data_IF_979744583239
#
_entry.id   IF_979744583239
#
_cell.length_a   1.000
_cell.length_b   1.000
_cell.length_c   1.000
_cell.angle_alpha   90.00
_cell.angle_beta   90.00
_cell.angle_gamma   90.00
#
_symmetry.space_group_name_H-M   'P 1'
#
loop_
_entity.id
_entity.type
_entity.pdbx_description
1 polymer ?
#
# COMPACT_ATOMS: atom_id res chain seq x y z
N UNK A 1 0.97 -9.94 7.30
CA UNK A 1 1.15 -8.55 7.57
C UNK A 1 1.55 -7.61 7.04
N UNK A 2 1.71 -6.09 7.31
CA UNK A 2 1.54 -4.70 6.19
C UNK A 2 2.41 -3.88 7.23
N UNK A 3 3.32 -3.17 6.46
CA UNK A 3 3.71 -1.77 7.01
C UNK A 3 3.50 -1.04 5.66
N UNK A 4 2.58 0.37 5.98
CA UNK A 4 2.51 1.38 5.10
C UNK A 4 2.89 2.47 5.39
N UNK A 5 3.42 2.60 4.35
CA UNK A 5 4.76 4.05 4.51
C UNK A 5 4.81 4.62 3.21
N UNK A 6 3.45 5.32 3.29
CA UNK A 6 3.09 6.22 2.10
C UNK A 6 2.31 7.29 2.28
N UNK A 7 2.13 8.39 1.97
CA UNK A 7 1.66 9.72 2.40
C UNK A 7 1.75 10.39 0.88
N UNK A 8 0.48 11.41 0.98
CA UNK A 8 0.23 11.82 -0.43
C UNK A 8 0.85 13.08 -0.01
N UNK A 9 1.32 13.86 -0.75
CA UNK A 9 2.07 15.43 -0.33
C UNK A 9 0.13 16.55 -0.12
N UNK A 10 0.31 17.54 0.79
CA UNK A 10 -0.76 18.02 0.81
C UNK A 10 0.30 19.19 1.76
N UNK A 11 -0.42 20.29 1.62
CA UNK A 11 0.49 21.78 2.01
C UNK A 11 -0.47 21.79 3.45
N UNK A 12 -1.10 21.12 4.19
CA UNK A 12 -1.24 20.52 5.20
C UNK A 12 -0.66 19.38 6.05
N UNK A 13 0.15 18.92 5.61
CA UNK A 13 1.12 18.12 5.92
C UNK A 13 2.46 18.38 6.08
N UNK A 14 3.34 18.16 7.27
CA UNK A 14 4.42 18.90 7.81
C UNK A 14 5.33 17.80 6.50
N UNK A 15 6.63 18.84 6.05
CA UNK A 15 7.53 18.08 5.55
C UNK A 15 8.35 16.78 5.66
N UNK A 16 8.41 16.79 6.81
CA UNK A 16 9.01 15.37 7.50
C UNK A 16 7.83 14.72 8.17
N UNK A 17 6.69 14.64 7.81
CA UNK A 17 5.89 13.59 8.30
C UNK A 17 5.81 12.55 6.96
N UNK A 18 5.98 11.27 8.16
CA UNK A 18 5.50 9.82 7.28
C UNK A 18 4.14 9.84 7.64
N UNK A 19 3.67 8.28 6.95
CA UNK A 19 2.17 8.14 7.24
C UNK A 19 1.86 8.38 8.49
N UNK A 20 0.78 9.12 8.32
CA UNK A 20 -0.05 8.91 9.83
C UNK A 20 -1.35 7.98 10.13
N UNK A 21 -2.02 7.78 10.98
CA UNK A 21 -3.28 6.88 11.42
C UNK A 21 -4.27 7.67 10.20
N UNK A 22 -4.29 6.56 9.76
CA UNK A 22 -5.84 6.58 8.31
C UNK A 22 -5.43 6.83 7.23
N UNK A 23 -4.22 7.52 6.85
CA UNK A 23 -3.79 7.70 5.78
C UNK A 23 -3.51 6.32 4.72
N UNK A 24 -4.04 5.35 5.24
CA UNK A 24 -4.39 4.61 4.21
C UNK A 24 -5.63 4.63 3.49
N UNK A 25 -6.13 4.81 4.36
CA UNK A 25 -8.16 4.50 3.85
C UNK A 25 -8.21 5.46 2.48
N UNK A 26 -7.49 6.31 2.09
CA UNK A 26 -7.71 6.53 0.79
C UNK A 26 -7.36 5.40 -0.03
N UNK A 27 -6.52 5.08 0.04
CA UNK A 27 -5.69 3.93 -1.16
C UNK A 27 -7.01 2.93 -1.25
N UNK A 28 -7.30 2.45 0.40
CA UNK A 28 -8.17 1.10 0.29
C UNK A 28 -9.05 1.36 -0.20
N UNK A 29 -10.04 2.38 -0.62
CA UNK A 29 -11.21 3.10 -1.18
C UNK A 29 -10.99 3.57 -2.79
N UNK A 30 -10.10 3.21 -3.29
CA UNK A 30 -9.77 3.63 -4.40
C UNK A 30 -10.03 5.22 -4.77
N UNK A 31 -9.71 6.04 -3.95
CA UNK A 31 -9.81 8.01 -4.05
C UNK A 31 -8.93 7.96 -4.81
N UNK A 32 -7.84 8.23 -4.88
CA UNK A 32 -6.89 8.28 -6.04
C UNK A 32 -7.11 8.15 -7.61
N UNK A 33 -8.14 7.18 -7.88
CA UNK A 33 -8.55 6.73 -9.64
C UNK A 33 -10.17 8.17 -9.69
N UNK A 34 -10.64 8.63 -8.41
CA UNK A 34 -11.26 9.56 -8.81
C UNK A 34 -11.03 11.04 -8.54
N UNK A 35 -9.85 11.58 -8.17
CA UNK A 35 -9.46 12.51 -7.49
C UNK A 35 -9.62 13.41 -6.49
N UNK A 36 -9.46 14.61 -5.16
CA UNK A 36 -9.74 15.03 -4.51
C UNK A 36 -11.39 14.64 -4.22
N UNK A 37 -11.77 15.01 -2.82
CA UNK A 37 -13.22 14.69 -2.50
C UNK A 37 -13.35 15.83 -1.19
N UNK A 38 -14.69 15.94 -0.76
CA UNK A 38 -15.08 16.87 -0.01
C UNK A 38 -14.47 16.10 1.48
N UNK A 39 -14.47 14.77 1.37
CA UNK A 39 -13.64 13.91 2.60
C UNK A 39 -12.24 14.51 2.63
N UNK A 40 -11.45 14.16 1.38
CA UNK A 40 -10.12 13.80 1.41
C UNK A 40 -9.86 14.90 -0.03
N UNK A 41 -9.82 15.86 1.01
CA UNK A 41 -8.89 17.11 -0.22
C UNK A 41 -7.52 17.13 -1.15
N UNK A 42 -6.97 15.54 -1.14
CA UNK A 42 -5.71 15.02 -1.67
C UNK A 42 -5.38 15.57 -3.05
N UNK A 43 -4.58 16.25 -3.69
CA UNK A 43 -3.81 16.34 -4.79
C UNK A 43 -3.36 15.00 -5.07
N UNK A 44 -4.15 13.84 -5.25
CA UNK A 44 -3.09 12.97 -5.69
C UNK A 44 -2.38 12.83 -6.66
N UNK A 45 -1.48 11.91 -6.83
CA UNK A 45 -0.24 11.78 -7.92
C UNK A 45 -0.42 10.77 -8.66
N UNK A 46 -0.16 10.39 -9.86
CA UNK A 46 0.02 9.24 -10.33
C UNK A 46 0.61 8.28 -9.67
N UNK A 47 1.80 8.28 -8.77
CA UNK A 47 1.94 7.13 -7.97
C UNK A 47 1.09 6.57 -7.01
N UNK A 48 0.01 7.78 -6.61
CA UNK A 48 -0.94 7.50 -5.66
C UNK A 48 -1.77 6.60 -5.94
N UNK A 49 -2.05 6.71 -7.69
CA UNK A 49 -3.46 5.92 -8.41
C UNK A 49 -2.62 5.23 -8.78
N UNK A 50 -1.61 4.86 -8.88
CA UNK A 50 -0.68 3.18 -8.75
C UNK A 50 -1.07 2.30 -7.75
N UNK A 51 -0.73 2.97 -6.81
CA UNK A 51 -0.65 2.35 -5.26
C UNK A 51 -1.88 2.10 -4.93
N UNK A 52 -2.73 2.92 -5.24
CA UNK A 52 -4.47 2.82 -4.70
C UNK A 52 -4.82 1.18 -5.54
N UNK A 53 -4.34 1.52 -6.66
CA UNK A 53 -5.07 -0.21 -7.51
C UNK A 53 -3.87 -1.17 -7.16
N UNK A 54 -3.13 -0.98 -6.46
CA UNK A 54 -2.08 -1.89 -5.96
C UNK A 54 -2.63 -2.72 -4.43
N UNK A 55 -2.79 -1.86 -4.22
CA UNK A 55 -3.40 -1.99 -2.70
C UNK A 55 -5.19 -2.74 -2.44
N UNK A 56 -6.09 -2.27 -3.65
CA UNK A 56 -7.27 -2.82 -3.78
C UNK A 56 -7.22 -4.21 -4.30
N UNK A 57 -5.76 -4.30 -5.08
CA UNK A 57 -5.93 -5.90 -6.00
C UNK A 57 -5.35 -6.79 -4.78
N UNK A 58 -4.59 -6.38 -3.54
CA UNK A 58 -4.13 -7.39 -2.89
C UNK A 58 -5.60 -7.26 -1.83
N UNK A 59 -6.08 -6.82 -1.61
CA UNK A 59 -7.36 -6.10 -0.75
C UNK A 59 -8.42 -7.10 -1.20
N UNK A 60 -8.49 -7.48 -2.43
CA UNK A 60 -9.91 -7.81 -2.96
C UNK A 60 -9.57 -8.99 -3.39
N UNK A 61 -7.68 -9.37 -3.84
CA UNK A 61 -7.58 -10.79 -3.66
C UNK A 61 -7.80 -11.74 -2.62
N UNK A 62 -7.60 -11.05 -1.17
CA UNK A 62 -7.71 -11.81 0.17
C UNK A 62 -9.18 -11.60 0.34
N UNK A 63 -9.75 -11.06 -0.03
CA UNK A 63 -11.62 -10.98 0.23
C UNK A 63 -12.13 -12.19 -0.39
N UNK A 64 -11.10 -12.50 -1.85
CA UNK A 64 -11.94 -12.73 -2.74
C UNK A 64 -11.61 -14.55 -2.26
N UNK A 65 -10.04 -14.91 -2.19
CA UNK A 65 -9.83 -15.96 -1.63
C UNK A 65 -8.63 -16.59 -0.55
N UNK A 66 -8.87 -15.92 0.49
CA UNK A 66 -7.54 -15.57 1.70
C UNK A 66 -6.20 -15.98 1.12
N UNK A 67 -6.05 -15.41 -0.10
CA UNK A 67 -4.50 -15.30 -0.65
C UNK A 67 -4.48 -13.78 -1.19
N UNK A 68 -3.94 -12.84 -0.84
CA UNK A 68 -3.48 -11.84 -1.85
C UNK A 68 -2.81 -11.49 -2.70
N UNK A 69 -2.05 -12.80 -3.34
CA UNK A 69 -1.62 -12.98 -4.62
C UNK A 69 -2.88 -13.12 -5.37
N UNK A 70 -3.64 -13.96 -5.03
CA UNK A 70 -4.60 -14.64 -6.04
C UNK A 70 -6.14 -13.93 -6.44
N UNK A 71 -6.41 -13.82 -7.02
CA UNK A 71 -6.76 -14.56 -8.69
C UNK A 71 -5.38 -13.56 -9.16
N UNK A 72 -5.74 -12.10 -8.54
CA UNK A 72 -5.20 -11.08 -9.92
C UNK A 72 -3.81 -10.98 -9.95
N UNK A 73 -3.73 -11.01 -10.46
CA UNK A 73 -1.80 -10.69 -10.78
C UNK A 73 -1.71 -9.14 -10.30
N UNK A 74 -0.43 -9.00 -9.91
CA UNK A 74 0.02 -7.34 -9.89
C UNK A 74 0.78 -6.83 -11.16
N UNK A 75 0.01 -6.71 -12.28
CA UNK A 75 0.44 -6.44 -13.83
C UNK A 75 0.27 -4.66 -14.04
N UNK A 76 1.14 -4.07 -14.44
CA UNK A 76 0.76 -2.85 -15.13
C UNK A 76 -0.41 -2.54 -15.66
N UNK A 77 -1.13 -2.16 -15.77
CA UNK A 77 -2.47 -1.84 -16.83
C UNK A 77 -2.97 -0.29 -16.87
N UNK A 78 -3.23 -0.18 -17.66
CA UNK A 78 -3.86 1.28 -17.91
C UNK A 78 -4.66 2.36 -16.65
N UNK A 79 -5.45 1.45 -15.49
CA UNK A 79 -5.78 1.94 -14.74
C UNK A 79 -4.73 2.56 -13.63
N UNK A 80 -3.03 2.27 -13.47
CA UNK A 80 -2.51 2.44 -12.64
C UNK A 80 -1.70 4.00 -13.35
N UNK A 81 -2.06 4.19 -14.41
CA UNK A 81 -1.21 5.67 -14.98
C UNK A 81 0.66 5.81 -15.12
N UNK A 82 0.99 4.54 -14.11
CA UNK A 82 2.34 4.32 -14.02
C UNK A 82 2.54 2.89 -13.90
N UNK A 83 3.78 2.82 -14.60
CA UNK A 83 4.38 1.50 -13.61
C UNK A 83 4.23 0.80 -12.84
N UNK A 84 3.50 -0.99 -12.54
CA UNK A 84 3.47 -1.06 -11.18
C UNK A 84 4.54 -1.26 -10.88
N UNK A 85 4.81 -1.20 -9.71
CA UNK A 85 6.50 -1.37 -8.65
C UNK A 85 6.13 -2.80 -8.05
N UNK A 86 5.14 -3.73 -7.85
CA UNK A 86 4.68 -4.59 -7.00
C UNK A 86 4.76 -5.95 -8.08
N UNK A 87 4.96 -6.13 -9.62
CA UNK A 87 4.70 -7.24 -10.16
C UNK A 87 5.52 -8.21 -9.84
N UNK A 88 6.82 -8.26 -9.25
CA UNK A 88 7.57 -8.89 -8.85
C UNK A 88 7.96 -9.16 -7.32
N UNK A 89 6.19 -8.37 -6.91
CA UNK A 89 6.33 -8.58 -5.00
C UNK A 89 5.58 -9.31 -4.65
N UNK A 90 5.74 -10.93 -4.31
CA UNK A 90 4.51 -11.61 -3.28
C UNK A 90 4.51 -11.31 -2.41
N UNK A 91 3.45 -11.03 -1.74
CA UNK A 91 2.81 -10.67 -0.40
C UNK A 91 2.85 -11.96 0.26
N UNK A 92 4.42 -12.72 0.90
CA UNK A 92 4.47 -13.44 1.89
C UNK A 92 3.67 -13.56 3.22
N UNK A 93 2.52 -14.63 3.63
CA UNK A 93 2.66 -15.15 4.97
C UNK A 93 2.83 -14.95 6.04
N UNK A 94 2.69 -14.11 6.43
CA UNK A 94 3.30 -14.12 8.09
C UNK A 94 3.31 -15.16 9.24
N UNK A 95 3.94 -15.62 9.74
CA UNK A 95 4.21 -16.78 10.62
C UNK A 95 5.27 -15.66 11.96
N UNK A 96 5.41 -16.36 12.90
CA UNK A 96 5.84 -15.98 14.15
C UNK A 96 7.60 -16.34 13.82
N UNK A 97 7.76 -17.08 13.35
CA UNK A 97 9.21 -17.30 13.14
C UNK A 97 10.24 -16.58 12.31
N UNK A 98 9.58 -16.34 11.30
CA UNK A 98 10.70 -15.21 9.85
C UNK A 98 9.47 -13.85 10.19
N UNK A 99 7.95 -13.56 10.43
CA UNK A 99 8.01 -12.34 10.90
C UNK A 99 7.64 -11.88 9.74
N UNK A 100 7.68 -12.32 8.60
CA UNK A 100 7.70 -11.13 7.10
C UNK A 100 6.45 -10.80 6.99
N UNK A 101 7.00 -9.00 6.45
CA UNK A 101 5.31 -8.11 6.03
C UNK A 101 6.09 -7.78 4.61
N UNK A 102 4.99 -7.12 4.24
CA UNK A 102 4.37 -6.05 3.14
C UNK A 102 5.36 -4.97 3.51
N UNK A 103 6.42 -4.27 3.07
CA UNK A 103 6.30 -2.86 3.06
C UNK A 103 5.79 -2.34 1.79
N UNK A 104 4.54 -1.38 2.15
CA UNK A 104 3.79 -0.65 1.10
C UNK A 104 4.38 0.75 1.28
N UNK A 105 5.17 0.92 -0.01
CA UNK A 105 5.44 2.36 -0.21
C UNK A 105 6.58 2.72 -1.44
N UNK A 106 6.84 3.47 -1.77
CA UNK A 106 7.87 3.55 -2.87
C UNK A 106 9.11 2.41 -3.91
N UNK A 107 9.65 1.71 -2.51
CA UNK A 107 10.53 0.58 -3.28
C UNK A 107 9.65 0.01 -2.18
N UNK A 108 8.37 -1.12 -2.71
CA UNK A 108 8.20 -2.19 -2.22
C UNK A 108 8.82 -3.44 -2.14
N UNK A 109 8.50 -4.12 -1.02
CA UNK A 109 9.47 -5.31 -0.99
C UNK A 109 8.86 -6.20 0.32
N UNK A 110 9.11 -7.43 0.45
CA UNK A 110 9.29 -7.83 2.10
C UNK A 110 10.07 -8.56 2.33
N UNK A 111 9.90 -7.55 3.99
CA UNK A 111 10.95 -7.43 4.96
C UNK A 111 10.53 -8.42 6.27
N UNK A 112 11.30 -8.68 6.78
CA UNK A 112 11.26 -9.39 8.11
C UNK A 112 11.44 -8.75 9.47
N UNK A 113 11.14 -9.17 10.60
CA UNK A 113 10.99 -8.67 11.99
C UNK A 113 10.91 -6.67 12.39
N UNK A 114 9.94 -6.50 11.83
CA UNK A 114 9.04 -5.07 11.85
C UNK A 114 9.65 -4.64 13.22
N UNK A 115 10.75 -3.52 13.54
CA UNK A 115 10.83 -3.11 14.52
C UNK A 115 11.10 -4.03 15.67
N UNK A 116 11.69 -5.24 15.17
CA UNK A 116 12.25 -6.01 16.22
C UNK A 116 12.60 -5.81 17.46
N UNK A 117 13.55 -4.83 17.72
CA UNK A 117 14.32 -4.69 19.09
C UNK A 117 13.63 -3.71 19.78
N UNK A 118 12.53 -2.78 19.47
CA UNK A 118 11.44 -2.40 20.20
C UNK A 118 10.05 -2.98 20.51
N UNK A 119 9.78 -4.28 19.74
CA UNK A 119 8.55 -5.28 20.07
C UNK A 119 9.11 -6.43 21.03
N UNK A 120 10.56 -6.51 20.69
CA UNK A 120 11.29 -7.59 22.19
C UNK A 120 10.84 -7.05 23.29
N UNK A 121 10.35 -7.84 24.11
CA UNK A 121 10.19 -7.39 25.75
C UNK A 121 10.69 -8.32 26.13
#
# INVERSE_FOLDING_TARGET
MIYFDWISFSDQVPPWADAAHGDEIPYVFGLPMIGPTELFPCNFSKNDVMLSAVVMTYWTNFAKTGDPNQPVPQDTKFIHTKPNRFEEVAWTRYNQKDQLYLHIGLKPRVKEHYRANKVSI
#
